data_IF_021133805226
#
_entry.id   IF_021133805226
#
_cell.length_a   1.000
_cell.length_b   1.000
_cell.length_c   1.000
_cell.angle_alpha   90.00
_cell.angle_beta   90.00
_cell.angle_gamma   90.00
#
_symmetry.space_group_name_H-M   'P 1'
#
loop_
_entity.id
_entity.type
_entity.pdbx_description
1 polymer ?
#
# COMPACT_ATOMS: atom_id res chain seq x y z
N UNK A 1 7.41 3.85 2.64
CA UNK A 1 5.85 3.19 1.68
C UNK A 1 6.07 4.13 0.61
N UNK A 2 5.17 3.26 -0.53
CA UNK A 2 5.72 4.14 -1.74
C UNK A 2 3.64 3.75 -2.29
N UNK A 3 3.09 4.86 -2.24
CA UNK A 3 2.11 4.88 -3.23
C UNK A 3 2.17 5.37 -5.15
N UNK A 4 2.22 3.68 -5.84
CA UNK A 4 2.72 4.14 -7.05
C UNK A 4 1.57 4.19 -8.01
N UNK A 5 1.46 5.63 -8.75
CA UNK A 5 0.67 5.91 -10.01
C UNK A 5 0.84 5.14 -10.92
N UNK A 6 0.58 4.57 -12.10
CA UNK A 6 0.27 3.92 -13.19
C UNK A 6 -0.45 5.11 -13.70
N UNK A 7 0.35 5.86 -14.73
CA UNK A 7 -0.52 6.18 -15.87
C UNK A 7 -1.59 5.37 -16.72
N UNK A 8 -3.37 5.63 -16.68
CA UNK A 8 -4.05 4.74 -17.32
C UNK A 8 -5.28 5.60 -17.55
N UNK A 9 -5.77 5.13 -18.72
CA UNK A 9 -6.79 6.17 -19.36
C UNK A 9 -8.34 5.29 -18.58
N UNK A 10 -9.34 5.53 -18.25
CA UNK A 10 -9.75 6.90 -17.89
C UNK A 10 -9.20 7.84 -16.71
N UNK A 11 -8.57 6.83 -15.70
CA UNK A 11 -8.03 7.14 -14.67
C UNK A 11 -6.51 6.48 -14.14
N UNK A 12 -5.56 7.23 -13.17
CA UNK A 12 -4.56 6.05 -12.93
C UNK A 12 -5.08 5.18 -12.51
N UNK A 13 -4.19 4.03 -12.30
CA UNK A 13 -3.89 3.22 -11.71
C UNK A 13 -3.10 3.21 -10.55
N UNK A 14 -3.54 2.55 -9.15
CA UNK A 14 -2.62 2.73 -7.57
C UNK A 14 -2.18 0.79 -7.51
N UNK A 15 -0.76 1.29 -7.39
CA UNK A 15 -0.30 -0.29 -6.88
C UNK A 15 -0.57 -0.73 -5.84
N UNK A 16 -1.01 -1.62 -5.34
CA UNK A 16 -1.02 -2.43 -3.86
C UNK A 16 -0.65 -4.14 -4.08
N UNK A 17 0.08 -4.75 -2.93
CA UNK A 17 0.70 -5.76 -2.90
C UNK A 17 -0.58 -6.70 -1.77
N UNK A 18 -0.59 -7.66 -1.40
CA UNK A 18 -0.99 -8.31 -0.71
C UNK A 18 0.33 -9.27 -0.06
N UNK A 19 0.53 -8.99 1.01
CA UNK A 19 1.35 -9.65 1.90
C UNK A 19 1.43 -11.40 1.99
N UNK A 20 2.39 -11.91 1.50
CA UNK A 20 2.32 -12.90 2.15
C UNK A 20 2.11 -13.75 3.31
N UNK A 21 1.16 -15.11 3.68
CA UNK A 21 0.96 -15.12 5.28
C UNK A 21 2.28 -16.00 5.75
N UNK A 22 2.50 -15.26 6.69
CA UNK A 22 3.51 -15.62 7.44
C UNK A 22 2.96 -15.84 8.98
N UNK A 23 3.74 -16.87 9.89
CA UNK A 23 3.19 -17.01 11.47
C UNK A 23 3.91 -15.68 12.18
N UNK A 24 3.32 -15.32 13.00
CA UNK A 24 3.66 -13.83 13.84
C UNK A 24 3.78 -12.73 13.26
N UNK A 25 3.63 -12.66 11.77
CA UNK A 25 3.45 -11.54 10.85
C UNK A 25 2.07 -11.02 11.70
N UNK A 26 1.97 -9.67 12.09
CA UNK A 26 0.58 -8.71 12.32
C UNK A 26 -0.30 -8.27 10.83
N UNK A 27 1.01 -7.80 10.16
CA UNK A 27 0.09 -7.97 8.65
C UNK A 27 0.22 -8.94 7.71
N UNK A 28 0.01 -10.06 7.72
CA UNK A 28 0.33 -11.25 6.95
C UNK A 28 -1.25 -10.97 6.51
N UNK A 29 -1.02 -11.84 4.82
CA UNK A 29 -2.36 -11.54 4.39
C UNK A 29 -3.40 -10.00 3.51
N UNK A 30 -2.33 -8.74 4.18
CA UNK A 30 -2.98 -8.10 3.90
C UNK A 30 -2.68 -6.82 2.42
N UNK A 31 -3.58 -6.51 2.39
CA UNK A 31 -3.57 -5.73 1.16
C UNK A 31 -2.55 -4.27 1.28
N UNK A 32 -1.42 -3.66 1.09
CA UNK A 32 -0.79 -2.92 1.23
C UNK A 32 0.25 -2.14 0.11
N UNK A 33 0.24 -0.81 0.58
CA UNK A 33 1.73 -0.56 -0.74
C UNK A 33 2.75 -0.73 -0.59
N UNK A 34 3.34 -1.03 -0.96
CA UNK A 34 5.23 -1.40 -1.19
C UNK A 34 5.67 -0.46 -0.73
N UNK A 35 6.75 -1.48 0.60
CA UNK A 35 7.54 -0.41 1.76
C UNK A 35 7.52 -1.25 2.58
N UNK A 36 9.01 -0.95 3.25
CA UNK A 36 9.63 -1.63 4.83
C UNK A 36 9.91 -0.95 5.48
N UNK A 37 10.81 -1.37 6.45
CA UNK A 37 11.79 -0.90 7.38
C UNK A 37 12.70 -0.02 6.57
N UNK A 38 13.43 0.73 7.53
CA UNK A 38 14.76 1.77 6.67
C UNK A 38 15.94 0.61 7.49
N UNK A 39 17.02 0.26 6.12
CA UNK A 39 18.06 -0.17 6.63
C UNK A 39 18.99 0.75 6.70
N UNK A 40 20.32 0.24 7.20
CA UNK A 40 21.66 0.83 7.73
C UNK A 40 22.63 1.58 6.38
N UNK A 41 21.90 0.76 5.09
CA UNK A 41 22.33 1.54 3.71
C UNK A 41 21.08 2.25 3.45
N UNK A 42 20.43 2.75 3.78
CA UNK A 42 19.50 3.84 2.98
C UNK A 42 19.71 5.13 3.75
N UNK A 43 19.79 5.71 3.07
CA UNK A 43 20.27 7.40 3.47
C UNK A 43 18.61 8.23 3.58
N UNK A 44 18.06 7.96 3.20
CA UNK A 44 16.85 8.53 3.66
C UNK A 44 15.81 7.72 3.53
N UNK A 45 13.86 7.78 4.07
CA UNK A 45 12.74 7.05 3.90
C UNK A 45 12.60 7.26 2.99
N UNK A 46 12.98 7.89 1.54
CA UNK A 46 12.60 8.14 0.41
C UNK A 46 13.03 7.04 -0.12
N UNK A 47 14.64 6.60 -0.21
CA UNK A 47 15.35 5.80 -0.88
C UNK A 47 15.16 4.39 0.36
N UNK A 48 14.41 4.39 0.84
CA UNK A 48 13.81 3.47 1.69
C UNK A 48 12.48 3.06 0.59
N UNK A 49 11.81 3.64 0.62
CA UNK A 49 10.57 3.21 0.02
C UNK A 49 11.08 2.81 -2.00
N UNK A 50 11.65 3.19 -2.48
CA UNK A 50 12.02 3.16 -3.92
C UNK A 50 12.75 1.55 -3.94
N UNK A 51 13.78 1.30 -2.71
CA UNK A 51 14.34 -0.29 -2.27
C UNK A 51 13.33 -0.94 -2.64
N UNK A 52 12.56 -0.92 -1.24
CA UNK A 52 11.37 -1.90 -1.20
C UNK A 52 10.21 -2.10 -2.28
N UNK A 53 9.91 -0.83 -3.01
CA UNK A 53 9.05 -1.15 -3.85
C UNK A 53 9.97 -2.27 -5.23
N UNK A 54 11.07 -1.42 -5.68
CA UNK A 54 12.24 -2.59 -6.52
C UNK A 54 11.90 -4.12 -5.94
N UNK A 55 12.24 -4.13 -4.63
CA UNK A 55 12.23 -5.69 -4.08
C UNK A 55 11.01 -6.68 -3.87
N UNK A 56 9.78 -5.80 -3.37
CA UNK A 56 8.61 -6.40 -3.66
C UNK A 56 8.22 -6.46 -4.92
N UNK A 57 8.32 -5.88 -5.99
CA UNK A 57 7.13 -5.80 -7.29
C UNK A 57 8.49 -5.99 -8.44
N UNK A 58 9.98 -5.41 -8.30
CA UNK A 58 10.46 -5.70 -9.70
C UNK A 58 10.29 -3.97 -10.27
N UNK A 59 9.59 -3.31 -10.23
CA UNK A 59 9.74 -2.02 -10.43
C UNK A 59 10.95 -0.86 -9.96
N UNK A 60 11.35 -0.50 -11.06
CA UNK A 60 12.29 0.63 -10.54
C UNK A 60 12.02 1.83 -10.14
N UNK A 61 11.64 2.76 -9.33
CA UNK A 61 11.18 4.22 -9.40
C UNK A 61 12.34 4.78 -9.74
N UNK A 62 13.81 4.74 -9.25
CA UNK A 62 14.44 5.39 -9.77
C UNK A 62 15.11 5.65 -11.27
N UNK A 63 14.92 5.20 -11.96
CA UNK A 63 15.03 4.77 -13.30
C UNK A 63 13.87 5.73 -14.06
N UNK A 64 12.22 5.25 -13.42
CA UNK A 64 10.86 5.16 -14.64
C UNK A 64 9.77 5.53 -13.61
N UNK A 65 10.65 5.93 -12.64
CA UNK A 65 9.20 6.92 -11.53
C UNK A 65 9.63 8.05 -11.27
N UNK A 66 8.34 9.02 -11.34
CA UNK A 66 8.80 10.76 -10.87
C UNK A 66 7.99 10.86 -9.46
N UNK A 67 8.82 11.21 -8.44
CA UNK A 67 8.14 11.52 -7.53
C UNK A 67 7.32 12.57 -6.88
N UNK A 68 6.13 12.67 -6.73
CA UNK A 68 5.20 13.52 -7.36
C UNK A 68 5.21 14.27 -5.45
N UNK A 69 5.54 13.58 -4.72
CA UNK A 69 5.71 14.33 -3.55
C UNK A 69 5.29 12.97 -2.08
N UNK A 70 4.95 13.55 -1.35
CA UNK A 70 4.17 12.92 0.10
C UNK A 70 3.36 13.48 0.76
N UNK A 71 2.76 12.37 1.46
CA UNK A 71 1.49 12.51 2.18
C UNK A 71 1.88 12.57 3.81
N UNK A 72 1.01 12.88 4.21
CA UNK A 72 1.16 12.70 5.99
C UNK A 72 1.66 11.12 6.75
N UNK A 73 2.26 11.87 8.14
CA UNK A 73 2.91 10.81 8.88
C UNK A 73 1.42 9.87 9.38
N UNK A 74 1.40 8.54 9.10
CA UNK A 74 0.95 7.69 9.93
C UNK A 74 1.08 6.83 10.29
N UNK A 75 0.57 6.44 11.71
CA UNK A 75 1.07 5.46 12.73
C UNK A 75 0.03 4.49 13.12
N UNK A 76 0.29 3.32 13.57
CA UNK A 76 -0.61 2.77 13.91
C UNK A 76 -1.83 2.76 15.61
N UNK A 77 -2.76 2.83 15.47
CA UNK A 77 -3.68 3.18 15.95
C UNK A 77 -3.54 2.43 17.41
N UNK A 78 -3.39 0.87 17.23
CA UNK A 78 -3.37 -0.01 18.22
C UNK A 78 -2.02 -0.40 19.12
N UNK A 79 -2.28 -0.30 20.20
CA UNK A 79 -1.41 -0.47 21.15
C UNK A 79 -0.45 -2.08 21.25
N UNK A 80 -1.31 -2.91 20.05
CA UNK A 80 -1.12 -4.12 20.14
C UNK A 80 0.01 -4.32 18.88
N UNK A 81 0.41 -3.36 18.03
CA UNK A 81 0.78 -3.33 16.74
C UNK A 81 2.31 -2.71 17.15
N UNK A 82 3.61 -2.93 16.86
CA UNK A 82 4.34 -2.38 16.95
C UNK A 82 4.86 -0.55 16.68
N UNK A 83 5.06 0.46 17.74
CA UNK A 83 5.66 1.09 17.08
C UNK A 83 6.32 1.50 16.07
N UNK A 84 5.48 2.38 14.83
CA UNK A 84 6.12 2.41 13.72
C UNK A 84 5.52 4.06 13.38
N UNK A 85 6.28 4.76 12.72
CA UNK A 85 5.82 6.01 11.65
C UNK A 85 6.22 5.41 10.25
N UNK A 86 4.98 5.41 9.50
CA UNK A 86 4.96 5.15 8.45
C UNK A 86 4.73 7.10 7.39
N UNK A 87 5.90 6.72 6.42
CA UNK A 87 6.16 8.07 5.64
C UNK A 87 5.94 7.84 4.27
N UNK A 88 4.33 8.09 3.78
CA UNK A 88 4.26 7.97 2.31
C UNK A 88 5.19 8.65 1.14
N UNK A 89 5.46 8.44 0.40
CA UNK A 89 5.57 8.94 -0.97
C UNK A 89 5.06 8.69 -2.10
N UNK A 90 4.76 9.20 -2.98
CA UNK A 90 3.96 9.23 -3.76
C UNK A 90 4.77 9.59 -5.27
N UNK A 91 4.42 8.33 -6.14
CA UNK A 91 5.12 8.42 -7.40
C UNK A 91 4.06 8.03 -8.51
N UNK A 92 4.71 8.90 -9.81
CA UNK A 92 4.11 8.29 -11.18
C UNK A 92 5.09 7.83 -11.89
N UNK A 93 4.30 6.80 -12.52
CA UNK A 93 5.61 5.97 -13.36
C UNK A 93 4.36 5.63 -14.81
N UNK A 94 5.12 5.22 -15.98
CA UNK A 94 4.43 5.22 -17.63
C UNK A 94 3.41 3.79 -17.63
N UNK A 95 2.28 4.08 -18.19
CA UNK A 95 1.36 3.13 -18.43
C UNK A 95 1.74 1.99 -19.10
N UNK A 96 3.13 1.63 -19.43
CA UNK A 96 3.62 0.21 -19.61
C UNK A 96 4.28 -0.57 -18.83
N UNK A 97 4.16 0.03 -17.62
CA UNK A 97 5.13 -0.04 -16.08
C UNK A 97 4.21 -1.57 -15.89
N UNK A 98 4.91 -2.64 -15.57
CA UNK A 98 4.25 -3.86 -14.70
C UNK A 98 4.88 -4.26 -13.52
N UNK A 99 4.75 -5.11 -12.77
CA UNK A 99 5.17 -6.06 -11.75
C UNK A 99 5.76 -6.90 -12.61
N UNK A 100 7.27 -7.02 -12.30
CA UNK A 100 8.04 -8.30 -13.38
C UNK A 100 8.62 -9.07 -11.80
N UNK A 101 8.69 -9.60 -11.62
CA UNK A 101 9.40 -10.82 -10.21
C UNK A 101 9.22 -10.76 -8.68
N UNK A 102 7.50 -10.33 -8.87
CA UNK A 102 7.61 -10.01 -7.24
C UNK A 102 8.32 -11.05 -6.09
N UNK A 103 8.89 -10.39 -5.15
CA UNK A 103 9.71 -11.08 -4.41
C UNK A 103 8.29 -12.57 -3.00
N UNK A 104 9.08 -13.21 -2.20
CA UNK A 104 8.13 -14.03 -2.13
C UNK A 104 7.84 -13.41 -0.85
N UNK A 105 7.98 -12.50 -0.32
CA UNK A 105 7.09 -11.53 0.42
C UNK A 105 6.03 -11.33 -0.06
N UNK A 106 5.23 -11.46 -1.09
CA UNK A 106 4.20 -10.69 -2.03
C UNK A 106 3.20 -11.97 -2.87
N UNK A 107 2.10 -11.99 -2.12
CA UNK A 107 1.30 -12.89 -2.67
C UNK A 107 1.22 -12.84 -4.08
N UNK A 108 0.56 -11.59 -4.26
CA UNK A 108 0.08 -10.67 -4.89
C UNK A 108 0.14 -9.41 -5.37
N UNK A 109 -0.02 -8.88 -6.54
CA UNK A 109 0.51 -7.21 -6.89
C UNK A 109 -1.13 -7.10 -7.93
N UNK A 110 -1.77 -5.90 -7.00
CA UNK A 110 -3.11 -5.29 -8.09
C UNK A 110 -2.75 -3.74 -8.51
N UNK A 111 -3.50 -3.87 -9.44
CA UNK A 111 -2.91 -2.16 -10.03
C UNK A 111 -4.66 -2.17 -9.79
N UNK A 112 -5.31 -0.67 -9.01
CA UNK A 112 -6.68 -0.67 -9.02
C UNK A 112 -7.06 0.70 -9.85
N UNK A 113 -7.85 1.09 -10.15
CA UNK A 113 -8.16 2.33 -11.26
C UNK A 113 -8.59 3.04 -10.17
N UNK A 114 -7.66 4.39 -9.68
CA UNK A 114 -8.59 5.99 -8.77
C UNK A 114 -9.74 5.50 -8.87
N UNK A 115 -10.33 5.80 -10.03
CA UNK A 115 -12.13 5.89 -9.60
C UNK A 115 -12.82 5.32 -9.24
N UNK A 116 -12.02 3.22 -8.92
CA UNK A 116 -12.64 1.83 -7.94
C UNK A 116 -13.33 3.23 -6.78
N UNK A 117 -12.50 3.73 -5.82
CA UNK A 117 -12.53 4.13 -4.73
C UNK A 117 -13.88 5.57 -4.31
N UNK A 118 -14.46 5.86 -5.98
CA UNK A 118 -15.14 6.80 -6.12
C UNK A 118 -16.85 6.17 -5.86
N UNK A 119 -16.65 5.09 -5.67
CA UNK A 119 -18.12 3.91 -5.91
C UNK A 119 -17.85 3.67 -4.60
N UNK A 120 -19.45 4.17 -3.60
CA UNK A 120 -19.93 3.93 -2.15
C UNK A 120 -19.63 2.18 -2.30
N UNK A 121 -20.41 1.32 -3.36
CA UNK A 121 -20.63 0.34 -2.80
C UNK A 121 -19.04 -0.39 -2.51
N UNK A 122 -17.62 0.14 -2.99
CA UNK A 122 -16.49 -0.84 -2.65
C UNK A 122 -16.44 -0.45 -1.06
N UNK A 123 -17.00 0.29 -0.14
CA UNK A 123 -16.97 0.32 0.94
C UNK A 123 -17.55 -0.89 1.59
N UNK A 124 -16.69 -1.55 2.65
CA UNK A 124 -16.53 -3.15 2.93
C UNK A 124 -16.55 -2.55 4.81
N UNK A 125 -16.85 -3.99 5.71
CA UNK A 125 -15.90 -4.23 6.42
C UNK A 125 -15.26 -5.47 6.27
N UNK A 126 -14.22 -5.07 7.03
CA UNK A 126 -13.29 -5.95 7.60
C UNK A 126 -13.87 -6.62 8.91
N UNK A 127 -13.85 -8.22 8.97
CA UNK A 127 -13.82 -8.53 10.69
C UNK A 127 -12.37 -9.43 10.81
N UNK A 128 -12.16 -9.02 11.69
CA UNK A 128 -10.90 -9.49 12.59
C UNK A 128 -11.05 -10.70 13.87
N UNK A 129 -10.98 -11.53 13.71
CA UNK A 129 -10.96 -12.93 14.99
C UNK A 129 -9.90 -12.17 15.98
N UNK A 130 -10.30 -11.63 17.40
CA UNK A 130 -9.28 -11.81 18.14
C UNK A 130 -10.21 -12.31 19.11
N UNK A 131 -9.29 -13.14 20.23
CA UNK A 131 -9.73 -13.96 21.02
C UNK A 131 -11.04 -13.55 22.21
N UNK A 132 -12.15 -13.84 21.94
CA UNK A 132 -13.38 -13.86 22.68
C UNK A 132 -14.10 -13.24 21.80
N UNK A 133 -13.91 -12.34 20.73
CA UNK A 133 -14.45 -11.35 20.26
C UNK A 133 -14.21 -10.81 18.16
N UNK A 134 -14.86 -10.56 17.47
CA UNK A 134 -14.90 -10.12 16.25
C UNK A 134 -14.50 -8.64 16.29
N UNK A 135 -13.30 -8.03 15.88
CA UNK A 135 -13.31 -6.90 15.82
C UNK A 135 -13.84 -6.48 13.93
N UNK A 136 -14.63 -5.20 14.17
CA UNK A 136 -15.00 -4.74 12.78
C UNK A 136 -14.48 -4.01 12.44
N UNK A 137 -13.99 -3.57 11.45
CA UNK A 137 -13.21 -2.04 10.66
C UNK A 137 -13.58 -1.85 9.60
N UNK A 138 -13.83 -0.32 9.07
CA UNK A 138 -14.03 -0.08 7.48
C UNK A 138 -13.12 -0.27 6.91
N UNK A 139 -13.12 -0.79 5.31
CA UNK A 139 -12.62 -1.29 4.25
C UNK A 139 -12.96 -0.86 3.18
N UNK A 140 -12.23 -0.76 1.79
CA UNK A 140 -12.32 -1.05 0.49
C UNK A 140 -11.96 -2.40 0.08
N UNK A 141 -12.75 -2.91 -0.74
CA UNK A 141 -12.75 -4.64 -1.58
C UNK A 141 -12.16 -4.16 -2.54
N UNK A 142 -11.34 -4.50 -2.72
CA UNK A 142 -10.61 -4.50 -4.23
C UNK A 142 -10.17 -5.99 -4.44
N UNK A 143 -10.85 -6.48 -5.50
CA UNK A 143 -10.68 -7.87 -6.58
C UNK A 143 -11.42 -9.01 -5.15
N UNK A 144 -10.62 -9.60 -5.18
CA UNK A 144 -10.76 -10.71 -3.59
C UNK A 144 -9.92 -10.32 -2.17
N UNK A 145 -9.48 -8.83 -2.34
CA UNK A 145 -8.84 -8.24 -1.40
C UNK A 145 -9.41 -7.22 -0.52
N UNK A 146 -9.10 -6.77 0.62
CA UNK A 146 -10.19 -5.99 1.65
C UNK A 146 -8.42 -4.76 1.62
N UNK A 147 -8.57 -3.52 1.74
CA UNK A 147 -7.78 -2.48 2.01
C UNK A 147 -8.35 -2.14 3.14
N UNK A 148 -7.76 -2.20 4.21
CA UNK A 148 -8.09 -1.71 5.91
C UNK A 148 -7.03 -1.34 6.36
N UNK A 149 -7.19 -0.91 8.03
CA UNK A 149 -6.40 -0.41 8.70
C UNK A 149 -5.20 0.70 8.13
N UNK A 150 -4.62 0.74 8.57
CA UNK A 150 -3.14 1.20 8.05
C UNK A 150 -3.24 2.25 6.59
N UNK A 151 -3.38 1.26 6.00
CA UNK A 151 -3.28 1.25 4.60
C UNK A 151 -4.56 1.87 3.92
N UNK A 152 -5.28 1.52 4.26
CA UNK A 152 -6.57 2.31 4.18
C UNK A 152 -6.56 4.19 4.45
N UNK A 153 -6.37 4.29 6.17
CA UNK A 153 -6.10 5.59 6.36
C UNK A 153 -5.01 6.48 5.19
N UNK A 154 -3.80 6.01 5.13
CA UNK A 154 -2.85 6.66 3.86
C UNK A 154 -3.87 6.30 2.44
N UNK A 155 -4.67 5.38 2.03
CA UNK A 155 -5.00 5.83 1.17
C UNK A 155 -6.37 7.49 1.04
N UNK A 156 -7.42 6.98 2.08
CA UNK A 156 -8.25 8.43 2.00
C UNK A 156 -7.61 9.49 2.18
N UNK A 157 -6.17 9.59 3.39
CA UNK A 157 -5.44 10.84 2.77
C UNK A 157 -4.88 11.37 1.72
N UNK A 158 -4.85 9.97 0.80
CA UNK A 158 -4.40 10.37 -0.33
C UNK A 158 -5.67 11.06 -1.22
N UNK A 159 -6.52 10.00 -0.92
CA UNK A 159 -8.22 10.42 -1.97
C UNK A 159 -8.33 11.96 -1.67
N UNK A 160 -8.52 12.75 -0.43
CA UNK A 160 -8.83 13.60 0.19
C UNK A 160 -7.71 15.41 -0.41
N UNK A 161 -6.39 14.70 -0.74
CA UNK A 161 -5.64 15.52 -1.38
C UNK A 161 -5.91 15.64 -3.06
N UNK A 162 -6.26 14.60 -3.83
CA UNK A 162 -7.07 14.92 -5.19
C UNK A 162 -8.06 15.51 -5.93
N UNK A 163 -9.03 15.88 -4.37
CA UNK A 163 -10.20 16.51 -4.40
C UNK A 163 -11.42 15.83 -4.36
#
# INVERSE_FOLDING_TARGET
MALVLRASDPSPDLLFIERAKRERDPWSGHMAFPGGRREAGDVSLFETAVRETREETGIDLAREGEALGRISVVEPESPRLPRLSVLPFVFAVPGATSVTDPSPEVSRALWVPLRHFDDASVQVSHHLPVEGAVLVFPGFGVEEGIVWGLTRRILEDFLTRLG
#
